data_IF_293323855117
#
_entry.id   IF_293323855117
#
_cell.length_a   1.000
_cell.length_b   1.000
_cell.length_c   1.000
_cell.angle_alpha   90.00
_cell.angle_beta   90.00
_cell.angle_gamma   90.00
#
_symmetry.space_group_name_H-M   'P 1'
#
loop_
_entity.id
_entity.type
_entity.pdbx_description
1 polymer ?
#
# COMPACT_ATOMS: atom_id res chain seq x y z
N UNK A 1 -21.60 -2.57 7.84
CA UNK A 1 -21.92 -1.75 6.68
C UNK A 1 -20.26 -2.35 6.23
N UNK A 2 -20.90 -2.50 4.89
CA UNK A 2 -19.56 -2.80 3.84
C UNK A 2 -19.45 -1.64 3.32
N UNK A 3 -18.15 -2.17 3.10
CA UNK A 3 -17.45 -1.09 2.10
C UNK A 3 -16.63 -1.60 0.84
N UNK A 4 -16.91 -0.57 -0.45
CA UNK A 4 -16.32 -0.85 -1.60
C UNK A 4 -14.97 -1.40 -1.50
N UNK A 5 -14.47 -2.04 -2.46
CA UNK A 5 -12.68 -2.49 -2.35
C UNK A 5 -12.06 -1.50 -2.88
N UNK A 6 -10.97 -0.89 -2.14
CA UNK A 6 -9.75 -0.13 -2.53
C UNK A 6 -9.72 -0.10 -4.15
N UNK A 7 -10.10 0.92 -4.81
CA UNK A 7 -9.98 0.71 -5.89
C UNK A 7 -10.96 1.27 -6.91
N UNK A 8 -12.05 0.39 -6.76
CA UNK A 8 -13.51 0.22 -7.30
C UNK A 8 -14.30 1.44 -7.14
N UNK A 9 -15.24 1.35 -7.91
CA UNK A 9 -16.50 2.28 -8.07
C UNK A 9 -17.00 2.27 -6.35
N UNK A 10 -17.39 3.54 -5.97
CA UNK A 10 -18.40 3.47 -4.56
C UNK A 10 -17.23 3.39 -3.41
N UNK A 11 -15.37 3.16 -3.62
CA UNK A 11 -14.27 2.98 -2.85
C UNK A 11 -14.06 4.79 -1.87
N UNK A 12 -14.16 4.65 -1.06
CA UNK A 12 -13.77 5.30 -0.42
C UNK A 12 -11.87 5.53 0.07
N UNK A 13 -11.31 5.36 -0.51
CA UNK A 13 -9.98 5.11 -0.25
C UNK A 13 -9.54 4.34 -1.54
N UNK A 14 -8.38 4.75 -2.26
CA UNK A 14 -7.55 4.43 -2.70
C UNK A 14 -6.14 3.88 -2.08
N UNK A 15 -5.41 3.10 -2.91
CA UNK A 15 -4.19 2.68 -2.37
C UNK A 15 -3.02 3.50 -3.71
N UNK A 16 -1.87 3.21 -2.84
CA UNK A 16 -0.70 3.81 -3.96
C UNK A 16 0.28 2.48 -3.85
N UNK A 17 0.69 2.66 -5.67
CA UNK A 17 1.58 1.02 -5.60
C UNK A 17 2.65 1.59 -4.68
N UNK A 18 3.38 2.12 -4.20
CA UNK A 18 4.37 1.96 -3.51
C UNK A 18 4.30 3.33 -2.38
N UNK A 19 4.62 2.79 -1.14
CA UNK A 19 5.48 3.30 0.04
C UNK A 19 6.85 3.59 0.37
N UNK A 20 7.11 4.76 1.19
CA UNK A 20 8.49 4.83 1.69
C UNK A 20 8.50 4.70 3.22
N UNK A 21 9.64 4.43 4.18
CA UNK A 21 9.76 4.51 5.58
C UNK A 21 8.96 6.04 5.87
N UNK A 22 8.04 6.13 6.49
CA UNK A 22 7.78 7.55 7.28
C UNK A 22 9.10 7.69 8.39
N UNK A 23 9.78 9.06 8.08
CA UNK A 23 11.19 9.30 8.48
C UNK A 23 10.95 11.00 8.64
N UNK A 24 11.04 11.60 9.93
CA UNK A 24 11.39 13.10 9.63
C UNK A 24 10.13 13.86 9.58
N UNK A 25 8.60 13.12 9.49
CA UNK A 25 7.51 13.67 8.99
C UNK A 25 7.20 13.60 7.37
N UNK A 26 8.20 12.69 6.75
CA UNK A 26 7.92 12.40 5.09
C UNK A 26 8.28 10.82 5.18
N UNK A 27 8.02 10.68 3.67
CA UNK A 27 7.89 9.25 3.49
C UNK A 27 9.44 9.00 2.18
N UNK A 28 10.05 8.26 3.08
CA UNK A 28 11.59 8.06 2.58
C UNK A 28 11.03 6.90 2.07
N UNK A 29 12.58 6.64 0.75
CA UNK A 29 12.27 4.96 0.41
C UNK A 29 13.77 4.61 0.99
N UNK A 30 13.63 3.36 0.83
CA UNK A 30 14.80 2.55 1.51
C UNK A 30 16.06 2.74 0.67
N UNK A 31 17.42 2.44 2.11
CA UNK A 31 18.31 2.75 1.25
C UNK A 31 18.82 1.97 0.45
N UNK A 32 18.41 0.44 0.76
CA UNK A 32 18.46 -0.71 -0.61
C UNK A 32 17.93 -0.74 -1.31
N UNK A 33 16.82 0.25 -1.75
CA UNK A 33 15.90 0.18 -2.86
C UNK A 33 15.34 -0.92 -2.63
N UNK A 34 15.02 -2.10 -1.88
CA UNK A 34 13.89 -3.10 -1.36
C UNK A 34 12.61 -2.69 -1.05
N UNK A 35 12.16 -3.82 -1.46
CA UNK A 35 10.58 -3.16 -0.95
C UNK A 35 10.09 -5.44 -1.23
N UNK A 36 9.03 -5.32 -0.36
CA UNK A 36 8.03 -6.57 -0.60
C UNK A 36 6.44 -5.83 -0.81
N UNK A 37 5.89 -6.77 -1.76
CA UNK A 37 4.26 -6.35 -2.46
C UNK A 37 3.54 -6.96 -1.23
N UNK A 38 2.82 -6.59 0.07
CA UNK A 38 1.61 -6.84 0.70
C UNK A 38 0.74 -7.08 0.12
N UNK A 39 0.24 -8.29 0.52
CA UNK A 39 -1.49 -9.01 -0.35
C UNK A 39 -2.05 -8.65 0.87
N UNK A 40 -3.68 -8.73 0.03
CA UNK A 40 -4.88 -8.77 0.96
C UNK A 40 -4.97 -10.35 1.17
N UNK A 41 -5.11 -10.23 2.52
CA UNK A 41 -6.14 -11.80 3.22
C UNK A 41 -6.92 -12.09 2.68
N UNK A 42 -7.76 -11.36 2.22
CA UNK A 42 -9.68 -11.33 1.74
C UNK A 42 -9.44 -12.02 0.81
N UNK A 43 -8.65 -11.50 -0.28
CA UNK A 43 -8.41 -11.73 -2.29
C UNK A 43 -6.79 -12.18 -2.47
N UNK A 44 -6.21 -12.33 -1.85
CA UNK A 44 -4.83 -12.55 -2.48
C UNK A 44 -4.28 -11.21 -3.29
N UNK A 45 -4.78 -10.42 -3.95
CA UNK A 45 -4.38 -9.23 -4.64
C UNK A 45 -3.73 -8.41 -3.68
N UNK A 46 -2.71 -7.89 -4.64
CA UNK A 46 -1.78 -6.62 -4.13
C UNK A 46 -2.09 -5.41 -3.99
N UNK A 47 -1.93 -4.84 -2.31
CA UNK A 47 -2.48 -4.04 -1.36
C UNK A 47 -1.28 -3.02 -2.12
N UNK A 48 -0.18 -2.86 -2.15
CA UNK A 48 0.98 -2.13 -2.46
C UNK A 48 2.40 -2.64 -2.19
N UNK A 49 3.52 -1.98 -2.74
CA UNK A 49 5.04 -2.46 -2.11
C UNK A 49 5.30 -1.27 -0.73
N UNK A 50 6.01 -1.86 -0.21
CA UNK A 50 6.43 -1.31 1.07
C UNK A 50 8.09 -1.98 1.39
N UNK A 51 8.99 -0.88 1.98
CA UNK A 51 10.57 -1.03 2.12
C UNK A 51 10.55 -2.06 2.96
N UNK A 52 11.78 -3.08 2.64
CA UNK A 52 12.19 -4.42 3.18
C UNK A 52 13.48 -3.77 4.32
#
# INVERSE_FOLDING_TARGET
MIYAQPGTPGAIVSFKKRYGNYIGGEFVEPVKGQYFTNTSPVNGEAIGEFPR
#
